data_IF_140259116707
#
_entry.id   IF_140259116707
#
_cell.length_a   1.000
_cell.length_b   1.000
_cell.length_c   1.000
_cell.angle_alpha   90.00
_cell.angle_beta   90.00
_cell.angle_gamma   90.00
#
_symmetry.space_group_name_H-M   'P 1'
#
loop_
_entity.id
_entity.type
_entity.pdbx_description
1 polymer ?
#
# COMPACT_ATOMS: atom_id res chain seq x y z
N UNK A 1 10.60 -7.90 11.29
CA UNK A 1 9.78 -7.11 12.24
C UNK A 1 9.70 -6.73 13.68
N UNK A 2 10.06 -5.01 13.66
CA UNK A 2 10.13 -5.19 14.98
C UNK A 2 9.19 -5.16 16.09
N UNK A 3 9.15 -5.51 17.50
CA UNK A 3 8.28 -5.73 18.76
C UNK A 3 6.88 -4.69 18.73
N UNK A 4 7.13 -3.69 17.94
CA UNK A 4 5.62 -2.83 18.04
C UNK A 4 5.44 -2.65 16.95
N UNK A 5 5.97 -3.09 15.74
CA UNK A 5 5.16 -3.74 14.25
C UNK A 5 4.03 -4.79 14.63
N UNK A 6 4.49 -5.85 15.49
CA UNK A 6 3.78 -6.67 15.84
C UNK A 6 2.65 -6.83 16.44
N UNK A 7 2.77 -5.62 17.74
CA UNK A 7 1.78 -5.36 18.58
C UNK A 7 0.69 -4.25 17.38
N UNK A 8 1.02 -3.98 16.41
CA UNK A 8 0.12 -2.92 15.51
C UNK A 8 -0.44 -4.31 14.93
N UNK A 9 0.01 -4.97 14.18
CA UNK A 9 -0.55 -6.07 13.25
C UNK A 9 -1.43 -7.35 13.67
N UNK A 10 -0.55 -8.01 14.59
CA UNK A 10 -0.94 -9.22 16.06
C UNK A 10 -1.94 -8.96 16.66
N UNK A 11 -3.19 -8.21 16.27
CA UNK A 11 -3.84 -7.64 17.65
C UNK A 11 -4.14 -8.57 18.26
N UNK A 12 -4.51 -10.21 17.62
CA UNK A 12 -4.66 -11.49 18.60
C UNK A 12 -4.10 -12.11 19.11
N UNK A 13 -3.07 -11.36 19.37
CA UNK A 13 -1.69 -12.44 20.33
C UNK A 13 -1.16 -13.34 19.41
N UNK A 14 -1.50 -13.54 18.24
CA UNK A 14 -0.88 -15.15 17.58
C UNK A 14 0.12 -14.11 16.25
N UNK A 15 1.09 -15.10 15.68
CA UNK A 15 2.20 -14.63 14.40
C UNK A 15 1.65 -14.55 13.36
N UNK A 16 1.35 -14.10 12.30
CA UNK A 16 0.65 -13.82 11.09
C UNK A 16 1.91 -13.87 9.95
N UNK A 17 2.81 -14.54 9.52
CA UNK A 17 4.00 -15.01 8.77
C UNK A 17 3.62 -14.14 7.08
N UNK A 18 2.36 -14.77 7.06
CA UNK A 18 2.22 -14.50 5.52
C UNK A 18 1.83 -12.94 5.33
N UNK A 19 0.39 -12.74 6.29
CA UNK A 19 -0.44 -11.06 5.74
C UNK A 19 0.56 -10.01 6.88
N UNK A 20 0.89 -10.33 7.72
CA UNK A 20 2.16 -9.21 8.02
C UNK A 20 2.79 -8.62 7.16
N UNK A 21 3.62 -9.66 6.34
CA UNK A 21 4.31 -9.16 5.71
C UNK A 21 3.25 -8.10 4.24
N UNK A 22 2.46 -8.67 3.63
CA UNK A 22 2.15 -8.69 2.65
C UNK A 22 1.10 -7.17 3.11
N UNK A 23 0.48 -6.50 4.06
CA UNK A 23 0.30 -5.71 4.88
C UNK A 23 0.93 -4.43 4.70
N UNK A 24 2.58 -4.83 5.66
CA UNK A 24 3.01 -3.82 5.67
C UNK A 24 3.84 -3.44 4.01
N UNK A 25 4.02 -4.73 3.23
CA UNK A 25 4.07 -4.24 1.90
C UNK A 25 3.22 -3.10 1.03
N UNK A 26 2.13 -3.57 1.55
CA UNK A 26 0.69 -2.79 0.39
C UNK A 26 1.00 -1.37 1.12
N UNK A 27 1.30 -0.75 2.44
CA UNK A 27 1.41 0.47 3.35
C UNK A 27 3.04 1.23 2.29
N UNK A 28 3.48 -0.07 2.31
CA UNK A 28 4.73 0.99 2.01
C UNK A 28 4.68 1.70 0.30
N UNK A 29 3.71 0.31 -0.57
CA UNK A 29 4.09 0.20 -2.10
C UNK A 29 2.63 1.37 -2.28
N UNK A 30 2.25 1.85 -1.52
CA UNK A 30 1.05 2.63 -1.18
C UNK A 30 1.74 3.74 -1.35
N UNK A 31 2.52 3.63 -0.37
CA UNK A 31 2.91 5.24 0.03
C UNK A 31 4.17 6.42 -1.01
N UNK A 32 4.87 4.80 -1.92
CA UNK A 32 5.76 5.27 -2.48
C UNK A 32 4.79 5.43 -3.88
N UNK A 33 3.61 4.85 -4.19
CA UNK A 33 2.66 5.68 -5.52
C UNK A 33 2.54 7.20 -4.78
N UNK A 34 2.02 7.11 -4.18
CA UNK A 34 1.41 8.83 -3.84
C UNK A 34 2.66 9.65 -3.86
N UNK A 35 3.74 9.29 -3.14
CA UNK A 35 5.27 10.09 -3.14
C UNK A 35 5.39 10.64 -4.84
N UNK A 36 5.75 9.33 -5.71
CA UNK A 36 6.11 9.61 -7.06
C UNK A 36 4.97 10.17 -7.52
N UNK A 37 3.45 9.83 -7.19
CA UNK A 37 2.51 10.87 -8.28
C UNK A 37 2.20 11.99 -7.91
N UNK A 38 3.11 12.22 -6.96
CA UNK A 38 2.92 14.06 -6.59
C UNK A 38 3.69 14.92 -7.46
N UNK A 39 4.87 14.29 -7.42
CA UNK A 39 6.00 14.60 -8.50
C UNK A 39 5.60 14.56 -9.65
N UNK A 40 5.42 15.46 -10.67
CA UNK A 40 5.89 15.49 -12.01
C UNK A 40 6.63 14.28 -12.89
N UNK A 41 8.03 15.31 -12.25
CA UNK A 41 9.04 14.24 -13.18
C UNK A 41 8.90 12.39 -13.01
N UNK A 42 8.10 12.27 -11.86
CA UNK A 42 8.29 10.87 -11.38
C UNK A 42 6.55 10.10 -11.89
N UNK A 43 6.18 10.49 -12.29
CA UNK A 43 4.65 10.00 -12.59
C UNK A 43 4.62 9.02 -13.30
N UNK A 44 5.41 8.30 -14.12
CA UNK A 44 5.27 6.72 -15.01
C UNK A 44 5.43 5.99 -13.25
N UNK A 45 6.36 6.55 -12.66
CA UNK A 45 6.93 5.44 -11.71
C UNK A 45 5.39 5.67 -11.04
N UNK A 46 5.16 6.83 -10.61
CA UNK A 46 3.90 6.79 -9.42
C UNK A 46 2.45 6.14 -10.06
N UNK A 47 2.16 6.03 -10.93
CA UNK A 47 1.18 5.52 -12.31
C UNK A 47 1.41 3.77 -12.41
N UNK A 48 2.93 3.32 -12.28
CA UNK A 48 2.70 2.05 -12.22
C UNK A 48 2.60 1.39 -10.86
N UNK A 49 3.52 1.81 -9.90
CA UNK A 49 2.90 1.61 -8.26
C UNK A 49 1.36 1.66 -7.67
N UNK A 50 1.01 2.55 -8.01
CA UNK A 50 -0.33 3.06 -7.76
C UNK A 50 -1.31 1.68 -8.73
N UNK A 51 -1.28 1.22 -9.83
CA UNK A 51 -2.06 0.76 -10.41
C UNK A 51 -1.44 -1.17 -9.76
N UNK A 52 -0.09 -1.10 -9.66
CA UNK A 52 -0.23 -2.69 -8.79
C UNK A 52 -0.15 -2.59 -7.54
N UNK A 53 -0.29 -1.25 -6.75
CA UNK A 53 -0.63 -1.21 -5.81
C UNK A 53 -2.22 -1.53 -4.92
N UNK A 54 -2.98 -0.81 -5.34
CA UNK A 54 -4.52 -1.27 -5.56
C UNK A 54 -4.93 -2.65 -5.55
N UNK A 55 -4.45 -3.45 -6.75
CA UNK A 55 -4.39 -4.81 -6.48
C UNK A 55 -4.29 -5.42 -5.38
N UNK A 56 -2.57 -5.27 -5.22
CA UNK A 56 -1.92 -5.88 -4.08
C UNK A 56 -2.94 -5.90 -2.42
N UNK A 57 -3.30 -4.05 -2.55
CA UNK A 57 -3.58 -3.93 -1.37
C UNK A 57 -5.27 -4.85 -0.70
N UNK A 58 -5.70 -4.73 -1.93
CA UNK A 58 -7.56 -5.46 -2.06
C UNK A 58 -7.36 -6.87 -1.84
N UNK A 59 -5.83 -7.30 -2.21
CA UNK A 59 -5.97 -9.08 -2.33
C UNK A 59 -5.65 -8.79 -0.43
N UNK A 60 -4.53 -8.17 -0.41
CA UNK A 60 -4.40 -8.00 1.31
C UNK A 60 -5.41 -8.37 2.27
N UNK A 61 -6.66 -6.68 1.91
CA UNK A 61 -7.39 -6.89 2.83
C UNK A 61 -8.12 -8.60 3.00
N UNK A 62 -8.43 -9.11 1.51
CA UNK A 62 -8.90 -10.42 2.06
C UNK A 62 -8.46 -11.40 2.54
N UNK A 63 -7.39 -11.54 2.84
CA UNK A 63 -6.18 -12.49 3.27
C UNK A 63 -6.21 -12.15 5.12
N UNK A 64 -6.73 -10.77 5.15
CA UNK A 64 -5.71 -10.90 6.47
C UNK A 64 -6.82 -11.24 7.73
N UNK A 65 -6.26 -11.45 8.81
CA UNK A 65 -6.74 -12.37 9.99
C UNK A 65 -7.05 -11.35 11.01
N UNK A 66 -6.81 -10.03 11.04
CA UNK A 66 -7.12 -9.25 11.93
C UNK A 66 -7.25 -7.91 11.34
N UNK A 67 -7.62 -6.90 12.50
CA UNK A 67 -8.31 -5.67 12.04
C UNK A 67 -6.92 -4.55 12.29
N UNK A 68 -5.90 -4.75 12.60
CA UNK A 68 -3.91 -4.20 12.57
C UNK A 68 -3.93 -4.18 11.10
N UNK A 69 -3.97 -5.46 10.03
CA UNK A 69 -3.41 -5.60 8.92
C UNK A 69 -4.43 -4.97 8.05
N UNK A 70 -5.58 -5.09 8.43
CA UNK A 70 -6.44 -4.35 7.45
C UNK A 70 -6.37 -3.02 7.48
N UNK A 71 -6.38 -2.50 8.62
CA UNK A 71 -5.67 -0.83 8.72
C UNK A 71 -4.85 -0.67 7.77
N UNK A 72 -3.55 -1.13 8.01
CA UNK A 72 -2.47 -0.81 7.20
C UNK A 72 -3.29 -0.93 5.67
N UNK A 73 -3.42 -2.02 5.27
CA UNK A 73 -4.04 -2.38 3.93
C UNK A 73 -5.19 -0.92 3.20
N UNK A 74 -6.11 -0.59 4.21
CA UNK A 74 -6.66 0.35 3.48
C UNK A 74 -6.06 1.82 3.79
N UNK A 75 -5.08 1.82 4.69
CA UNK A 75 -3.76 3.31 4.28
C UNK A 75 -3.54 2.85 3.03
N UNK A 76 -2.54 2.21 2.67
CA UNK A 76 -2.48 1.63 1.71
C UNK A 76 -3.07 1.87 0.73
N UNK A 77 -4.08 1.52 0.41
CA UNK A 77 -4.94 0.92 -0.86
C UNK A 77 -5.43 2.83 -1.08
N UNK A 78 -5.74 3.48 0.03
CA UNK A 78 -5.96 5.04 -0.73
C UNK A 78 -4.72 5.32 -1.05
N UNK A 79 -3.68 5.22 -0.17
CA UNK A 79 -2.28 6.48 -0.75
C UNK A 79 -2.01 5.85 -2.29
N UNK A 80 -2.48 4.33 -2.55
CA UNK A 80 -2.28 3.90 -3.62
C UNK A 80 -3.00 4.73 -4.96
N UNK A 81 -4.52 4.44 -4.77
CA UNK A 81 -5.54 5.42 -5.42
C UNK A 81 -4.69 6.91 -5.54
N UNK A 82 -5.28 7.78 -4.53
CA UNK A 82 -4.26 8.74 -4.98
C UNK A 82 -2.96 9.43 -5.30
N UNK A 83 -2.44 8.37 -5.10
CA UNK A 83 -0.93 8.34 -6.34
C UNK A 83 -1.22 8.47 -6.94
N UNK A 84 -2.12 7.20 -7.56
CA UNK A 84 -2.58 7.01 -9.18
C UNK A 84 -3.09 7.96 -9.61
N UNK A 85 -3.97 8.77 -8.96
CA UNK A 85 -4.81 9.51 -9.67
C UNK A 85 -3.87 11.04 -9.84
N UNK A 86 -2.98 11.11 -8.88
CA UNK A 86 -1.82 12.23 -8.93
C UNK A 86 -1.05 11.86 -10.09
N UNK A 87 -0.41 11.22 -10.36
CA UNK A 87 0.26 10.48 -11.67
C UNK A 87 -0.08 10.39 -12.96
N UNK A 88 -1.70 10.51 -13.04
CA UNK A 88 -2.35 10.56 -13.62
C UNK A 88 -2.69 11.68 -14.79
N UNK A 89 -3.22 12.77 -13.68
CA UNK A 89 -3.21 14.20 -13.99
C UNK A 89 -1.68 14.23 -13.85
N UNK A 90 -0.37 13.95 -13.98
CA UNK A 90 0.97 14.60 -14.13
C UNK A 90 1.24 13.68 -16.11
N UNK A 91 0.78 13.39 -16.24
CA UNK A 91 0.94 12.56 -17.56
C UNK A 91 0.88 10.93 -18.08
N UNK A 92 0.85 10.47 -16.64
CA UNK A 92 0.09 8.73 -16.52
C UNK A 92 1.23 8.16 -16.98
N UNK A 93 0.76 7.15 -18.04
CA UNK A 93 1.61 6.25 -18.91
C UNK A 93 2.34 6.70 -19.72
N UNK A 94 2.30 8.17 -19.91
CA UNK A 94 3.57 8.55 -20.75
C UNK A 94 4.90 8.88 -20.63
N UNK A 95 5.98 9.38 -21.39
CA UNK A 95 7.22 9.59 -20.79
C UNK A 95 7.38 10.94 -20.20
#
# INVERSE_FOLDING_TARGET
MTQLLRRMLDTDGRRHPLQDPLSVTTLCVGMVALVLGVIPATHLLGAVAGLIGMPLALYSQMVSDTTGERFFNVIGLVAAFVGFAFALSNGGFVP
#
